data_IF_445248214407
#
_entry.id   IF_445248214407
#
_cell.length_a   1.000
_cell.length_b   1.000
_cell.length_c   1.000
_cell.angle_alpha   90.00
_cell.angle_beta   90.00
_cell.angle_gamma   90.00
#
_symmetry.space_group_name_H-M   'P 1'
#
loop_
_entity.id
_entity.type
_entity.pdbx_description
1 polymer ?
#
# COMPACT_ATOMS: atom_id res chain seq x y z
N UNK A 1 17.07 42.26 -3.78
CA UNK A 1 17.42 40.87 -4.59
C UNK A 1 16.51 40.20 -4.93
N UNK A 2 15.48 39.72 -5.80
CA UNK A 2 14.50 38.40 -5.91
C UNK A 2 15.61 37.11 -5.81
N UNK A 3 14.93 36.11 -5.46
CA UNK A 3 15.26 34.95 -5.30
C UNK A 3 14.47 34.11 -6.51
N UNK A 4 15.05 33.87 -7.28
CA UNK A 4 14.28 32.86 -8.47
C UNK A 4 13.85 31.60 -8.17
N UNK A 5 12.41 31.63 -8.21
CA UNK A 5 11.92 30.18 -8.30
C UNK A 5 12.74 29.30 -9.13
N UNK A 6 13.40 28.15 -9.37
CA UNK A 6 13.55 27.21 -10.09
C UNK A 6 12.67 26.31 -9.93
N UNK A 7 11.56 27.19 -10.87
CA UNK A 7 10.57 26.09 -11.18
C UNK A 7 10.80 24.60 -12.04
N UNK A 8 11.23 23.56 -11.43
CA UNK A 8 11.69 22.41 -11.82
C UNK A 8 9.80 21.66 -12.12
N UNK A 9 8.92 21.34 -12.78
CA UNK A 9 7.52 21.19 -12.65
C UNK A 9 8.31 19.84 -13.97
N UNK A 10 8.64 19.06 -12.53
CA UNK A 10 8.51 17.72 -12.79
C UNK A 10 7.15 16.83 -13.35
N UNK A 11 7.40 16.67 -14.56
CA UNK A 11 6.17 15.70 -14.42
C UNK A 11 5.49 14.54 -14.62
N UNK A 12 4.86 14.03 -13.79
CA UNK A 12 3.90 12.99 -13.90
C UNK A 12 4.03 12.39 -15.12
N UNK A 13 4.27 10.74 -15.30
CA UNK A 13 3.84 9.74 -16.33
C UNK A 13 2.40 10.24 -16.75
N UNK A 14 2.23 10.60 -17.84
CA UNK A 14 0.53 10.81 -18.38
C UNK A 14 -0.11 9.52 -18.61
N UNK A 15 0.18 8.92 -17.84
CA UNK A 15 -0.41 7.46 -18.20
C UNK A 15 -0.32 6.65 -17.07
N UNK A 16 -1.82 5.48 -17.24
CA UNK A 16 -2.02 4.40 -15.97
C UNK A 16 -0.86 3.46 -15.90
N UNK A 17 -0.26 4.19 -14.51
CA UNK A 17 1.43 3.24 -14.26
C UNK A 17 0.85 1.64 -13.99
N UNK A 18 0.03 1.51 -14.00
CA UNK A 18 -0.94 0.04 -13.61
C UNK A 18 -1.22 -0.54 -15.06
N UNK A 19 -1.07 0.07 -16.26
CA UNK A 19 -2.03 -0.18 -17.42
C UNK A 19 -0.95 -1.59 -18.21
N UNK A 20 0.01 -1.75 -17.80
CA UNK A 20 1.37 -2.72 -18.12
C UNK A 20 1.80 -3.37 -17.32
N UNK A 21 1.64 -3.69 -15.57
CA UNK A 21 2.53 -4.30 -15.00
C UNK A 21 1.66 -5.55 -14.76
N UNK A 22 2.53 -6.77 -14.30
CA UNK A 22 2.19 -7.72 -14.01
C UNK A 22 1.85 -7.70 -12.56
N UNK A 23 1.21 -7.67 -11.52
CA UNK A 23 1.20 -8.31 -10.04
C UNK A 23 1.89 -8.97 -9.45
N UNK A 24 2.64 -9.47 -8.62
CA UNK A 24 2.76 -10.09 -8.11
C UNK A 24 2.82 -10.24 -6.88
N UNK A 25 2.03 -11.34 -6.13
CA UNK A 25 1.82 -11.34 -4.21
C UNK A 25 1.22 -12.57 -4.12
N UNK A 26 1.46 -13.59 -2.96
CA UNK A 26 1.03 -14.55 -2.59
C UNK A 26 -0.37 -14.19 -1.74
N UNK A 27 -1.54 -15.31 -1.84
CA UNK A 27 -2.38 -15.33 -1.22
C UNK A 27 -2.39 -16.57 -0.57
N UNK A 28 -1.39 -16.41 0.52
CA UNK A 28 -1.04 -17.43 1.42
C UNK A 28 -2.47 -18.16 2.55
N UNK A 29 -3.72 -16.99 2.52
CA UNK A 29 -4.92 -17.55 3.43
C UNK A 29 -5.50 -18.33 2.38
N UNK A 30 -5.58 -17.91 1.26
CA UNK A 30 -6.55 -18.86 0.39
C UNK A 30 -5.53 -20.19 0.04
N UNK A 31 -4.87 -20.03 0.18
CA UNK A 31 -3.73 -21.48 -0.56
C UNK A 31 -3.35 -22.17 0.94
N UNK A 32 -3.78 -21.84 2.43
CA UNK A 32 -3.70 -22.79 3.38
C UNK A 32 -5.01 -23.04 3.55
N UNK A 33 -5.97 -22.39 3.25
CA UNK A 33 -7.48 -22.64 3.23
C UNK A 33 -8.14 -23.89 2.34
N UNK A 34 -7.22 -23.49 1.36
CA UNK A 34 -7.34 -25.19 0.24
C UNK A 34 -6.99 -26.43 0.59
N UNK A 35 -5.85 -26.26 1.31
CA UNK A 35 -5.57 -27.41 1.63
C UNK A 35 -5.91 -27.85 3.08
N UNK A 36 -6.47 -27.12 3.81
CA UNK A 36 -7.75 -27.62 4.88
C UNK A 36 -8.88 -28.31 4.38
N UNK A 37 -9.45 -27.66 3.30
CA UNK A 37 -10.73 -28.33 2.94
C UNK A 37 -10.74 -29.03 1.60
N UNK A 38 -9.59 -29.83 1.83
CA UNK A 38 -9.60 -30.71 0.67
C UNK A 38 -10.05 -31.85 0.53
N UNK A 39 -9.71 -32.42 2.08
CA UNK A 39 -11.27 -33.51 2.63
C UNK A 39 -12.46 -32.98 3.00
N UNK A 40 -12.61 -32.12 3.26
CA UNK A 40 -13.91 -32.14 3.75
C UNK A 40 -14.94 -31.83 2.56
N UNK A 41 -14.23 -30.88 1.34
CA UNK A 41 -14.69 -30.60 0.50
C UNK A 41 -13.75 -30.32 -1.16
N UNK A 42 -13.85 -31.44 -2.10
CA UNK A 42 -12.74 -31.07 -2.80
C UNK A 42 -13.49 -29.86 -3.90
N UNK A 43 -14.77 -29.36 -4.26
CA UNK A 43 -15.25 -28.01 -4.82
C UNK A 43 -14.65 -27.69 -4.06
N UNK A 44 -14.88 -26.85 -2.92
CA UNK A 44 -14.82 -25.14 -2.27
C UNK A 44 -13.00 -25.90 -2.63
N UNK A 45 -12.35 -26.96 -2.13
CA UNK A 45 -10.59 -26.47 -2.03
C UNK A 45 -10.04 -26.03 -3.58
N UNK A 46 -11.20 -26.61 -4.68
CA UNK A 46 -10.75 -26.17 -5.47
C UNK A 46 -11.03 -24.70 -6.41
N UNK A 47 -12.11 -24.03 -5.56
CA UNK A 47 -12.60 -22.69 -5.89
C UNK A 47 -11.23 -22.38 -4.94
N UNK A 48 -11.25 -22.42 -4.21
CA UNK A 48 -9.68 -21.98 -3.07
C UNK A 48 -8.16 -21.70 -3.44
N UNK A 49 -8.09 -22.76 -4.32
CA UNK A 49 -6.93 -23.02 -4.88
C UNK A 49 -6.68 -21.92 -6.20
N UNK A 50 -8.10 -22.13 -7.13
CA UNK A 50 -8.14 -21.03 -7.93
C UNK A 50 -8.06 -19.57 -7.65
N UNK A 51 -8.54 -19.20 -6.12
CA UNK A 51 -8.28 -17.59 -5.43
C UNK A 51 -7.14 -17.75 -5.37
N UNK A 52 -6.07 -19.00 -4.70
CA UNK A 52 -5.08 -18.72 -4.05
C UNK A 52 -3.95 -17.99 -5.51
N UNK A 53 -4.29 -18.63 -6.60
CA UNK A 53 -3.07 -17.55 -7.93
C UNK A 53 -3.12 -16.56 -8.05
N UNK A 54 -4.47 -16.16 -7.52
CA UNK A 54 -4.63 -14.49 -7.97
C UNK A 54 -3.70 -13.24 -6.70
N UNK A 55 -2.95 -12.87 -7.68
CA UNK A 55 -2.09 -12.05 -6.56
C UNK A 55 -2.88 -11.05 -5.76
N UNK A 56 -2.55 -11.00 -4.37
CA UNK A 56 -2.55 -9.90 -3.16
C UNK A 56 -1.82 -9.04 -2.56
N UNK A 57 -1.98 -8.17 -2.12
CA UNK A 57 -1.15 -6.89 -1.71
C UNK A 57 -0.70 -7.72 -0.32
N UNK A 58 0.66 -7.32 0.26
CA UNK A 58 0.86 -7.55 1.27
C UNK A 58 0.59 -6.08 1.97
N UNK A 59 0.36 -7.06 3.65
CA UNK A 59 0.13 -5.84 4.56
C UNK A 59 1.35 -5.51 5.39
N UNK A 60 1.25 -4.11 5.61
CA UNK A 60 2.32 -3.80 6.41
C UNK A 60 2.11 -3.21 7.84
N UNK A 61 2.32 -3.49 8.82
CA UNK A 61 1.98 -2.57 10.24
C UNK A 61 2.88 -2.83 11.23
N UNK A 62 2.42 -2.89 12.68
CA UNK A 62 2.69 -2.81 13.40
C UNK A 62 3.21 -4.59 14.01
N UNK A 63 2.34 -5.24 13.35
CA UNK A 63 2.41 -6.52 13.65
C UNK A 63 3.92 -7.46 12.58
N UNK A 64 4.57 -6.43 11.30
CA UNK A 64 5.49 -6.89 10.71
C UNK A 64 6.73 -7.60 11.27
N UNK A 65 6.96 -7.14 12.95
CA UNK A 65 8.36 -7.10 13.21
C UNK A 65 9.47 -6.17 12.19
N UNK A 66 10.40 -7.03 11.59
CA UNK A 66 11.64 -6.13 10.49
C UNK A 66 10.81 -5.79 9.31
N UNK A 67 9.79 -4.78 9.27
CA UNK A 67 9.42 -4.46 8.08
C UNK A 67 10.15 -3.92 7.06
N UNK A 68 11.52 -4.21 7.24
CA UNK A 68 12.66 -3.89 6.25
C UNK A 68 12.81 -5.31 5.49
N UNK A 69 13.12 -5.96 6.39
CA UNK A 69 13.07 -7.31 5.87
C UNK A 69 12.30 -8.14 4.85
N UNK A 70 10.96 -7.79 5.46
CA UNK A 70 9.47 -8.17 4.58
C UNK A 70 9.69 -7.62 3.45
N UNK A 71 9.72 -6.46 3.32
CA UNK A 71 9.47 -5.37 2.01
C UNK A 71 10.71 -6.39 1.08
N UNK A 72 11.92 -6.44 1.38
CA UNK A 72 13.28 -6.95 0.88
C UNK A 72 12.95 -8.02 0.48
N UNK A 73 12.19 -8.56 1.26
CA UNK A 73 11.89 -10.45 0.83
C UNK A 73 10.67 -10.32 -0.72
N UNK A 74 9.85 -9.44 -1.00
CA UNK A 74 8.75 -9.29 -1.51
C UNK A 74 9.20 -8.60 -2.70
N UNK A 75 10.07 -7.79 -2.53
CA UNK A 75 10.68 -7.18 -3.83
C UNK A 75 11.74 -8.19 -4.58
N UNK A 76 12.63 -9.05 -3.61
CA UNK A 76 13.13 -9.82 -4.24
C UNK A 76 12.28 -11.44 -5.09
N UNK A 77 11.21 -11.53 -4.43
CA UNK A 77 10.02 -12.56 -5.07
C UNK A 77 9.65 -12.02 -6.10
N UNK A 78 9.26 -10.89 -6.43
CA UNK A 78 8.44 -9.92 -7.47
C UNK A 78 9.63 -9.86 -8.79
N UNK A 79 10.76 -9.24 -8.57
CA UNK A 79 11.77 -9.20 -9.24
C UNK A 79 12.08 -10.57 -9.79
N UNK A 80 12.55 -11.73 -9.55
CA UNK A 80 12.40 -13.23 -9.63
C UNK A 80 11.66 -13.40 -10.60
N UNK A 81 9.69 -13.07 -10.31
CA UNK A 81 8.87 -13.44 -11.23
C UNK A 81 8.45 -12.53 -12.60
N UNK A 82 9.40 -11.17 -12.40
CA UNK A 82 9.24 -10.39 -13.58
C UNK A 82 8.13 -9.24 -13.32
N UNK A 83 7.67 -9.22 -11.95
CA UNK A 83 6.62 -8.27 -12.06
C UNK A 83 6.80 -7.28 -10.79
N UNK A 84 5.79 -6.99 -10.31
CA UNK A 84 5.47 -5.80 -9.38
C UNK A 84 4.87 -6.08 -8.26
N UNK A 85 5.49 -6.17 -6.87
CA UNK A 85 4.77 -6.17 -5.58
C UNK A 85 3.59 -5.00 -5.35
N UNK A 86 2.61 -5.32 -4.41
CA UNK A 86 1.84 -4.37 -4.13
C UNK A 86 2.38 -4.55 -2.45
N UNK A 87 2.29 -3.24 -1.93
CA UNK A 87 2.15 -3.25 -0.57
C UNK A 87 0.98 -2.63 0.25
N UNK A 88 0.03 -2.58 1.44
CA UNK A 88 -0.31 -1.84 1.93
C UNK A 88 0.44 -1.34 3.06
N UNK A 89 0.34 0.06 3.35
CA UNK A 89 1.05 -0.04 4.49
C UNK A 89 -0.33 0.55 5.23
N UNK A 90 0.13 0.21 6.81
CA UNK A 90 -0.96 0.30 7.45
C UNK A 90 -0.73 0.25 9.03
N UNK A 91 -0.31 1.43 9.39
CA UNK A 91 0.84 1.62 10.39
C UNK A 91 0.45 3.06 11.74
N UNK A 92 -0.59 3.80 10.92
CA UNK A 92 -0.75 4.79 11.42
C UNK A 92 -0.98 5.44 12.98
N UNK A 93 -0.61 6.03 14.10
CA UNK A 93 -0.86 5.91 15.66
C UNK A 93 -2.50 5.87 15.46
N UNK A 94 -3.06 5.65 16.62
CA UNK A 94 -4.42 5.61 16.36
C UNK A 94 -5.24 4.80 15.45
N UNK A 95 -4.50 3.99 15.26
CA UNK A 95 -5.47 3.19 14.31
C UNK A 95 -6.57 2.92 14.18
N UNK A 96 -7.65 2.75 13.30
CA UNK A 96 -8.86 2.74 13.70
C UNK A 96 -9.65 3.35 14.56
N UNK A 97 -9.01 4.11 15.02
CA UNK A 97 -9.63 4.74 15.99
C UNK A 97 -9.74 3.97 17.65
N UNK A 98 -9.20 2.91 17.90
CA UNK A 98 -9.23 2.02 18.93
C UNK A 98 -10.63 1.13 18.42
N UNK A 99 -10.97 0.60 16.96
CA UNK A 99 -11.64 0.10 16.95
C UNK A 99 -11.21 -1.46 16.36
N UNK A 100 -11.37 -2.70 15.66
CA UNK A 100 -11.23 -4.39 15.32
C UNK A 100 -10.00 -4.02 14.80
N UNK A 101 -9.19 -3.14 14.22
CA UNK A 101 -7.74 -2.91 13.88
C UNK A 101 -6.98 -2.23 14.62
N UNK A 102 -7.61 -2.16 15.70
CA UNK A 102 -6.55 -0.75 16.69
C UNK A 102 -5.29 -1.29 16.33
N UNK A 103 -4.44 -0.28 16.72
CA UNK A 103 -3.11 -0.58 16.78
C UNK A 103 -2.09 0.71 16.23
N UNK A 104 -1.38 0.18 14.92
CA UNK A 104 -0.13 1.50 14.72
C UNK A 104 1.18 1.50 15.20
N UNK A 105 1.72 2.30 15.31
CA UNK A 105 2.60 2.89 15.57
C UNK A 105 2.66 3.93 16.58
N UNK A 106 3.67 3.56 17.66
CA UNK A 106 3.47 4.30 18.94
C UNK A 106 3.19 5.45 18.71
N UNK A 107 3.83 6.45 17.99
CA UNK A 107 4.06 7.42 17.48
C UNK A 107 4.03 8.26 16.22
N UNK A 108 3.40 9.59 16.26
CA UNK A 108 4.13 9.96 14.73
C UNK A 108 5.25 9.84 14.09
N UNK A 109 6.58 10.26 15.19
CA UNK A 109 8.26 9.85 14.98
C UNK A 109 8.13 8.10 14.50
N UNK A 110 7.81 7.72 15.48
CA UNK A 110 8.01 6.39 14.93
C UNK A 110 7.12 5.85 13.68
N UNK A 111 6.36 6.31 13.48
CA UNK A 111 5.57 6.10 12.03
C UNK A 111 6.40 6.58 10.92
N UNK A 112 6.75 7.48 10.81
CA UNK A 112 7.34 8.40 10.13
C UNK A 112 9.04 7.64 9.90
N UNK A 113 9.69 7.08 11.01
CA UNK A 113 10.85 6.28 10.79
C UNK A 113 10.28 4.90 10.49
N UNK A 114 9.51 4.04 10.11
CA UNK A 114 9.26 3.15 9.92
C UNK A 114 8.42 3.48 8.04
N UNK A 115 8.17 4.37 7.88
CA UNK A 115 7.69 4.77 6.36
C UNK A 115 9.24 4.54 5.71
N UNK A 116 10.27 5.54 6.33
CA UNK A 116 11.01 5.59 5.26
C UNK A 116 12.12 4.57 5.37
N UNK A 117 11.35 2.96 6.43
CA UNK A 117 12.54 2.29 6.11
C UNK A 117 11.67 0.92 5.20
N UNK A 118 10.90 1.40 5.42
CA UNK A 118 9.53 0.57 4.05
C UNK A 118 10.27 1.10 2.68
N UNK A 119 10.38 2.67 2.11
CA UNK A 119 11.10 3.51 1.27
C UNK A 119 12.12 2.64 1.02
N UNK A 120 12.96 2.72 1.62
CA UNK A 120 14.63 2.45 1.59
C UNK A 120 14.55 0.83 1.09
N UNK A 121 13.59 0.27 1.87
CA UNK A 121 13.55 -1.35 1.18
C UNK A 121 13.23 -1.59 0.24
N UNK A 122 12.02 -1.15 -0.63
CA UNK A 122 11.77 -0.30 -1.69
C UNK A 122 13.05 -0.23 -2.66
N UNK A 123 13.67 0.65 -2.59
CA UNK A 123 14.92 1.50 -2.80
C UNK A 123 14.42 1.51 -4.58
N UNK A 124 14.83 1.36 -5.57
CA UNK A 124 14.60 2.19 -6.45
C UNK A 124 14.01 1.25 -7.74
N UNK A 125 13.25 0.21 -7.49
CA UNK A 125 12.47 -1.14 -8.19
C UNK A 125 11.46 -0.58 -8.38
N UNK A 126 10.22 -1.30 -8.83
CA UNK A 126 8.47 -0.46 -9.29
C UNK A 126 7.88 -0.96 -8.17
N UNK A 127 7.20 -0.62 -7.10
CA UNK A 127 6.32 -1.10 -6.08
C UNK A 127 4.89 -0.65 -6.25
N UNK A 128 3.76 -0.61 -5.93
CA UNK A 128 2.84 -0.27 -5.88
C UNK A 128 2.61 -0.54 -4.48
N UNK A 129 2.32 1.10 -3.67
CA UNK A 129 1.90 0.57 -2.01
C UNK A 129 0.46 1.93 -2.03
N UNK A 130 0.04 1.41 -1.65
CA UNK A 130 -1.56 1.75 -0.84
C UNK A 130 -1.61 1.88 0.74
N UNK A 131 -2.03 3.83 0.48
CA UNK A 131 -1.12 4.61 1.99
C UNK A 131 -2.85 4.44 3.11
N UNK A 132 -1.85 4.03 3.88
CA UNK A 132 -3.20 3.99 4.79
C UNK A 132 -5.23 3.86 4.73
N UNK A 133 -4.94 2.96 4.08
CA UNK A 133 -6.65 2.37 4.28
C UNK A 133 -7.51 3.20 4.98
N UNK A 134 -8.58 4.01 4.88
CA UNK A 134 -9.75 4.23 5.75
C UNK A 134 -9.08 6.02 6.76
N UNK A 135 -7.87 5.87 7.16
CA UNK A 135 -7.48 7.06 7.62
C UNK A 135 -7.90 8.09 7.39
N UNK A 136 -8.12 8.62 6.02
CA UNK A 136 -9.19 9.79 5.70
C UNK A 136 -10.59 9.82 5.98
N UNK A 137 -10.94 9.24 6.13
CA UNK A 137 -12.27 8.55 6.48
C UNK A 137 -12.71 8.64 7.49
N UNK A 138 -12.03 8.17 8.29
CA UNK A 138 -12.16 7.78 9.70
C UNK A 138 -11.15 8.30 10.06
N UNK A 139 -11.03 10.05 10.38
CA UNK A 139 -10.32 10.95 11.26
C UNK A 139 -10.85 11.01 12.84
N UNK A 140 -9.08 10.41 13.41
CA UNK A 140 -9.32 10.89 15.14
C UNK A 140 -8.56 11.50 15.67
N UNK A 141 -8.46 12.15 16.84
CA UNK A 141 -7.24 12.68 17.01
C UNK A 141 -7.20 14.36 16.24
N UNK A 142 -6.25 14.58 16.05
CA UNK A 142 -5.72 15.98 15.37
C UNK A 142 -5.82 15.61 13.93
N UNK A 143 -7.01 16.06 12.77
CA UNK A 143 -6.75 16.16 12.06
C UNK A 143 -5.73 16.37 10.69
N UNK A 144 -5.35 17.86 11.18
CA UNK A 144 -4.01 18.50 10.56
C UNK A 144 -3.02 17.40 10.71
N UNK A 145 -2.69 17.20 11.70
CA UNK A 145 -1.37 16.61 12.00
C UNK A 145 -1.47 14.77 11.32
N UNK A 146 -2.71 14.19 11.26
CA UNK A 146 -3.12 13.05 10.78
C UNK A 146 -3.29 13.31 8.67
N UNK A 147 -3.34 14.50 8.07
CA UNK A 147 -2.93 14.80 7.08
C UNK A 147 -1.26 14.95 6.70
N UNK A 148 -0.61 15.60 7.74
CA UNK A 148 0.68 16.17 7.35
C UNK A 148 1.62 14.95 7.47
N UNK A 149 0.64 13.48 8.26
CA UNK A 149 1.76 12.28 8.10
C UNK A 149 1.31 11.61 7.14
N UNK A 150 0.57 12.05 6.61
CA UNK A 150 0.34 11.08 5.10
C UNK A 150 0.96 11.52 4.33
N UNK A 151 1.05 13.31 4.01
CA UNK A 151 2.08 13.53 3.18
C UNK A 151 3.24 13.49 2.97
N UNK A 152 4.00 13.59 4.40
CA UNK A 152 5.65 13.14 4.41
C UNK A 152 5.56 11.77 4.50
N UNK A 153 4.91 10.57 4.49
CA UNK A 153 4.88 9.26 4.25
C UNK A 153 4.53 9.37 2.43
N UNK A 154 4.12 9.84 1.91
CA UNK A 154 3.72 9.80 0.22
C UNK A 154 4.95 10.34 -0.22
N UNK A 155 5.27 11.86 0.34
CA UNK A 155 6.84 12.26 0.28
C UNK A 155 8.34 11.19 0.34
N UNK A 156 8.53 10.73 1.41
CA UNK A 156 9.05 9.32 1.84
C UNK A 156 9.15 8.54 0.43
N UNK A 157 7.95 7.75 0.48
CA UNK A 157 7.78 6.59 -0.50
C UNK A 157 7.87 7.36 -2.36
N UNK A 158 7.86 8.33 -2.41
CA UNK A 158 7.60 9.27 -3.49
C UNK A 158 8.77 9.34 -3.97
N UNK A 159 9.89 9.62 -3.37
CA UNK A 159 11.63 9.64 -2.92
C UNK A 159 12.15 9.09 -3.85
N UNK A 160 11.28 7.54 -3.73
CA UNK A 160 12.23 6.52 -4.90
C UNK A 160 11.42 6.99 -6.21
N UNK A 161 12.28 7.37 -6.87
CA UNK A 161 11.83 7.57 -8.48
C UNK A 161 11.15 7.19 -9.34
N UNK A 162 10.23 5.74 -8.92
CA UNK A 162 9.78 5.14 -9.66
C UNK A 162 8.25 4.74 -9.17
N UNK A 163 7.59 5.27 -7.77
CA UNK A 163 6.55 4.56 -7.05
C UNK A 163 5.27 5.33 -7.40
N UNK A 164 4.36 4.50 -8.07
CA UNK A 164 3.43 4.98 -8.99
C UNK A 164 2.47 5.62 -8.55
N UNK A 165 1.88 6.92 -8.17
CA UNK A 165 0.90 7.33 -7.37
C UNK A 165 -0.67 6.58 -8.08
N UNK A 166 -1.43 5.97 -7.19
CA UNK A 166 -2.96 5.86 -7.13
C UNK A 166 -3.71 6.00 -6.33
N UNK A 167 -4.37 7.63 -6.40
CA UNK A 167 -5.42 8.39 -5.47
C UNK A 167 -6.51 7.99 -6.13
N UNK A 168 -7.30 7.02 -4.92
CA UNK A 168 -8.71 6.16 -5.00
C UNK A 168 -9.95 7.67 -5.72
N UNK A 169 -10.09 7.92 -7.05
CA UNK A 169 -11.50 8.84 -7.04
C UNK A 169 -12.30 8.51 -5.64
N UNK A 170 -13.00 10.02 -5.28
CA UNK A 170 -14.06 9.95 -4.82
C UNK A 170 -15.28 9.91 -5.64
N UNK A 171 -16.21 9.34 -5.15
CA UNK A 171 -17.80 9.26 -5.90
C UNK A 171 -17.77 10.43 -6.31
N UNK A 172 -18.60 10.52 -7.48
CA UNK A 172 -18.66 11.49 -8.76
C UNK A 172 -20.28 12.50 -7.87
N UNK A 173 -19.81 13.48 -7.69
CA UNK A 173 -21.08 14.64 -6.75
C UNK A 173 -21.66 15.24 -8.31
N UNK A 174 -22.03 14.57 -9.51
CA UNK A 174 -22.60 15.33 -10.27
C UNK A 174 -23.95 15.32 -10.78
N UNK A 175 -24.97 15.98 -10.97
CA UNK A 175 -26.41 16.01 -10.85
C UNK A 175 -26.21 14.85 -12.34
N UNK A 176 -27.67 14.02 -12.60
CA UNK A 176 -27.23 13.21 -13.77
C UNK A 176 -27.72 14.15 -14.92
N UNK A 177 -27.17 13.35 -15.81
CA UNK A 177 -27.22 13.95 -17.54
C UNK A 177 -28.44 14.18 -17.95
N UNK A 178 -29.16 14.89 -18.21
CA UNK A 178 -30.22 15.49 -18.71
C UNK A 178 -30.61 14.64 -19.81
N UNK A 179 -32.25 14.74 -19.87
CA UNK A 179 -32.51 13.51 -21.08
C UNK A 179 -32.54 14.52 -22.37
#
# INVERSE_FOLDING_TARGET
MPVADDGQSHGAPTGNPLARVTLVGTNTGAARAAAEWQARSPEDARLLADLAKVPTATWLGNWSGDVAATVRQRMAEAGAAGGVPVFVVYNVPDLDCGGYSAGGAPSPEAYAGWIRAVAAAIGTADAIVIVEPDTLALLCGDPAQRVRMLQDAVDALEANRRTARTSTPGTPTGPPPGD
#
